data_IF_521196934128
#
_entry.id   IF_521196934128
#
_cell.length_a   1.000
_cell.length_b   1.000
_cell.length_c   1.000
_cell.angle_alpha   90.00
_cell.angle_beta   90.00
_cell.angle_gamma   90.00
#
_symmetry.space_group_name_H-M   'P 1'
#
loop_
_entity.id
_entity.type
_entity.pdbx_description
1 polymer ?
#
# COMPACT_ATOMS: atom_id res chain seq x y z
N UNK A 1 0.81 -17.05 13.12
CA UNK A 1 1.66 -16.10 11.98
C UNK A 1 1.56 -15.02 13.13
N UNK A 2 2.99 -14.12 13.54
CA UNK A 2 3.32 -13.44 13.98
C UNK A 2 3.40 -11.94 13.25
N UNK A 3 2.59 -10.73 13.19
CA UNK A 3 2.91 -9.49 11.99
C UNK A 3 3.82 -8.70 13.12
N UNK A 4 4.88 -7.70 12.46
CA UNK A 4 4.93 -8.24 11.09
C UNK A 4 5.62 -9.36 10.21
N UNK A 5 5.14 -9.22 9.21
CA UNK A 5 6.10 -10.46 8.40
C UNK A 5 7.39 -10.08 7.42
N UNK A 6 8.27 -10.58 8.20
CA UNK A 6 9.59 -10.37 7.44
C UNK A 6 9.96 -11.11 6.55
N UNK A 7 9.92 -10.71 5.32
CA UNK A 7 9.47 -11.43 3.68
C UNK A 7 11.34 -11.87 3.20
N UNK A 8 11.96 -11.24 3.61
CA UNK A 8 13.89 -11.21 3.42
C UNK A 8 14.15 -12.29 4.09
N UNK A 9 13.78 -13.00 5.66
CA UNK A 9 13.72 -14.30 6.49
C UNK A 9 12.72 -15.34 5.41
N UNK A 10 12.17 -14.97 4.99
CA UNK A 10 11.02 -16.44 4.99
C UNK A 10 11.85 -16.72 3.09
N UNK A 11 12.01 -15.69 2.60
CA UNK A 11 12.80 -15.91 1.37
C UNK A 11 14.45 -17.06 1.71
N UNK A 12 14.81 -16.63 2.59
CA UNK A 12 16.41 -17.31 3.11
C UNK A 12 16.21 -18.80 3.54
N UNK A 13 14.64 -18.93 4.04
CA UNK A 13 14.02 -19.98 4.06
C UNK A 13 13.53 -21.35 3.06
N UNK A 14 13.48 -20.86 1.58
CA UNK A 14 12.87 -20.76 0.80
C UNK A 14 14.13 -21.56 -0.13
N UNK A 15 14.14 -23.09 -0.18
CA UNK A 15 14.98 -24.06 -0.82
C UNK A 15 14.96 -23.68 -2.62
N UNK A 16 16.06 -23.17 -3.02
CA UNK A 16 16.14 -23.09 -4.34
C UNK A 16 15.67 -21.73 -4.72
N UNK A 17 16.17 -20.82 -4.01
CA UNK A 17 15.61 -19.87 -4.30
C UNK A 17 17.04 -18.76 -3.03
N UNK A 18 17.74 -17.87 -4.07
CA UNK A 18 18.67 -16.68 -3.25
C UNK A 18 18.29 -15.53 -3.42
N UNK A 19 18.51 -14.97 -2.30
CA UNK A 19 18.08 -13.38 -1.94
C UNK A 19 19.65 -12.88 -2.14
N UNK A 20 19.81 -11.64 -2.55
CA UNK A 20 20.92 -10.78 -2.01
C UNK A 20 20.27 -9.30 -2.46
N UNK A 21 20.98 -8.26 -1.06
CA UNK A 21 20.60 -6.98 -1.41
C UNK A 21 22.31 -6.42 -1.63
N UNK A 22 21.79 -5.82 -2.65
CA UNK A 22 23.08 -4.78 -3.31
C UNK A 22 22.76 -3.74 -3.80
N UNK A 23 23.67 -2.45 -4.40
CA UNK A 23 23.29 -0.84 -4.24
C UNK A 23 22.92 -0.95 -5.99
N UNK A 24 21.93 -0.77 -6.11
CA UNK A 24 21.26 -0.98 -7.36
C UNK A 24 21.68 0.32 -8.02
N UNK A 25 22.26 0.80 -9.06
CA UNK A 25 22.78 1.80 -10.04
C UNK A 25 21.34 2.72 -10.77
N UNK A 26 20.78 1.72 -11.54
CA UNK A 26 19.81 2.29 -12.04
C UNK A 26 18.61 3.16 -11.50
N UNK A 27 18.45 4.55 -11.62
CA UNK A 27 17.14 5.16 -11.04
C UNK A 27 16.13 4.36 -11.25
N UNK A 28 15.15 4.21 -10.06
CA UNK A 28 13.93 4.01 -9.95
C UNK A 28 13.99 2.37 -10.18
N UNK A 29 15.31 1.30 -10.01
CA UNK A 29 14.79 0.28 -10.05
C UNK A 29 14.94 -0.75 -8.29
N UNK A 30 14.33 -0.74 -7.62
CA UNK A 30 13.56 -1.46 -7.02
C UNK A 30 13.99 -2.88 -6.41
N UNK A 31 13.65 -3.76 -7.42
CA UNK A 31 14.40 -5.35 -7.23
C UNK A 31 14.36 -5.88 -8.58
N UNK A 32 14.87 -6.91 -8.52
CA UNK A 32 14.90 -7.87 -9.49
C UNK A 32 14.64 -9.30 -9.60
N UNK A 33 13.97 -9.55 -10.12
CA UNK A 33 13.45 -11.40 -10.08
C UNK A 33 14.52 -12.13 -10.93
N UNK A 34 15.36 -12.91 -11.03
CA UNK A 34 15.97 -13.94 -11.87
C UNK A 34 15.16 -15.44 -11.61
N UNK A 35 14.71 -15.78 -12.61
CA UNK A 35 13.66 -17.02 -12.53
C UNK A 35 14.93 -18.32 -13.50
N UNK A 36 15.84 -19.31 -12.56
CA UNK A 36 16.50 -20.03 -13.07
C UNK A 36 15.52 -21.49 -14.05
N UNK A 37 16.06 -21.25 -15.58
CA UNK A 37 15.13 -22.05 -16.46
C UNK A 37 15.76 -23.70 -16.60
N UNK A 38 17.11 -23.76 -15.26
CA UNK A 38 17.68 -25.28 -14.93
C UNK A 38 16.70 -25.36 -13.50
N UNK A 39 16.27 -26.58 -12.89
CA UNK A 39 16.05 -27.17 -11.69
C UNK A 39 16.86 -27.23 -10.90
N UNK A 40 18.34 -27.21 -11.22
CA UNK A 40 19.21 -27.46 -10.45
C UNK A 40 19.92 -26.21 -10.09
N UNK A 41 19.68 -25.57 -10.78
CA UNK A 41 20.28 -23.56 -10.21
C UNK A 41 18.83 -23.00 -9.45
N UNK A 42 19.53 -22.06 -8.64
CA UNK A 42 18.70 -21.06 -7.75
C UNK A 42 17.67 -19.92 -8.76
N UNK A 43 16.20 -19.83 -8.22
CA UNK A 43 16.26 -18.51 -8.53
C UNK A 43 16.94 -17.50 -8.03
N UNK A 44 16.75 -16.41 -8.32
CA UNK A 44 17.91 -14.67 -7.50
C UNK A 44 16.69 -13.99 -7.39
N UNK A 45 16.51 -13.49 -5.76
CA UNK A 45 15.73 -12.29 -5.85
C UNK A 45 16.75 -10.62 -5.37
N UNK A 46 16.82 -10.13 -6.23
CA UNK A 46 18.26 -9.14 -5.99
C UNK A 46 17.08 -7.38 -5.15
N UNK A 47 17.53 -7.13 -4.02
CA UNK A 47 17.11 -5.55 -3.83
C UNK A 47 17.82 -5.10 -3.58
N UNK A 48 17.19 -3.82 -4.09
CA UNK A 48 18.50 -2.51 -3.92
C UNK A 48 18.75 -1.83 -2.70
N UNK A 49 19.47 -1.74 -1.96
CA UNK A 49 20.47 -1.72 -1.08
C UNK A 49 19.96 -0.39 -0.17
N UNK A 50 19.90 0.51 -1.39
CA UNK A 50 19.80 1.86 -1.16
C UNK A 50 18.43 2.52 -0.57
N UNK A 51 17.54 1.41 -0.64
CA UNK A 51 16.10 1.41 0.09
C UNK A 51 16.24 1.37 1.34
N UNK A 52 15.06 1.48 1.99
CA UNK A 52 14.52 1.66 3.71
C UNK A 52 14.54 0.46 3.50
N UNK A 53 14.62 -0.32 4.86
CA UNK A 53 13.89 -1.73 5.32
C UNK A 53 12.67 -2.11 5.14
N UNK A 54 11.91 -0.93 5.01
CA UNK A 54 9.83 -0.91 4.92
C UNK A 54 9.65 -1.35 3.41
N UNK A 55 10.59 -0.54 2.41
CA UNK A 55 10.87 -0.63 1.03
C UNK A 55 10.68 -1.42 0.65
N UNK A 56 12.18 -2.27 1.01
CA UNK A 56 12.96 -3.53 1.06
C UNK A 56 12.14 -4.88 1.09
N UNK A 57 11.55 -4.94 2.33
CA UNK A 57 10.47 -5.73 2.49
C UNK A 57 9.02 -5.93 1.55
N UNK A 58 8.60 -4.56 0.82
CA UNK A 58 7.92 -4.54 0.13
C UNK A 58 8.45 -5.01 -1.39
N UNK A 59 9.44 -4.73 -1.18
CA UNK A 59 9.93 -4.95 -2.95
C UNK A 59 10.52 -6.44 -2.68
N UNK A 60 10.84 -7.01 -1.45
CA UNK A 60 10.78 -8.22 -1.80
C UNK A 60 9.62 -9.48 -1.67
N UNK A 61 8.61 -9.14 -0.68
CA UNK A 61 7.39 -9.53 -1.82
C UNK A 61 6.47 -9.44 -2.91
N UNK A 62 6.94 -8.48 -3.45
CA UNK A 62 6.76 -8.02 -5.34
C UNK A 62 7.73 -9.23 -5.98
N UNK A 63 8.68 -9.31 -5.81
CA UNK A 63 9.85 -10.02 -6.81
C UNK A 63 9.68 -11.59 -6.45
N UNK A 64 8.96 -11.90 -5.07
CA UNK A 64 8.80 -13.27 -4.29
C UNK A 64 7.70 -13.72 -5.15
N UNK A 65 6.39 -12.69 -5.90
CA UNK A 65 5.29 -12.93 -6.25
C UNK A 65 5.62 -13.54 -8.09
N UNK A 66 6.91 -12.39 -8.36
CA UNK A 66 7.04 -12.76 -9.82
C UNK A 66 7.61 -14.43 -9.67
N UNK A 67 8.59 -15.04 -9.04
CA UNK A 67 9.19 -16.11 -8.49
C UNK A 67 8.00 -17.35 -8.41
N UNK A 68 7.12 -16.98 -7.89
CA UNK A 68 6.09 -18.15 -7.70
C UNK A 68 4.53 -18.45 -8.70
N UNK A 69 4.81 -17.16 -9.35
CA UNK A 69 3.42 -17.48 -9.85
C UNK A 69 3.94 -16.59 -11.31
N UNK A 70 4.45 -16.08 -11.63
CA UNK A 70 4.97 -15.41 -13.13
C UNK A 70 5.94 -16.19 -14.24
N UNK A 71 7.00 -17.35 -13.77
CA UNK A 71 7.73 -17.95 -14.45
C UNK A 71 7.28 -18.58 -16.03
N UNK A 72 6.02 -18.51 -15.91
CA UNK A 72 5.24 -18.68 -17.67
C UNK A 72 5.57 -17.61 -18.09
N UNK A 73 5.29 -16.43 -17.90
CA UNK A 73 5.58 -15.09 -18.50
C UNK A 73 6.88 -14.61 -18.66
N UNK A 74 8.23 -15.10 -18.51
CA UNK A 74 9.67 -14.96 -18.62
C UNK A 74 10.33 -15.21 -17.66
N UNK A 75 11.73 -15.19 -17.53
CA UNK A 75 12.76 -15.34 -16.90
C UNK A 75 13.16 -14.74 -16.09
N UNK A 76 13.17 -13.06 -16.01
CA UNK A 76 13.70 -11.78 -15.44
C UNK A 76 12.71 -11.12 -15.21
N UNK A 77 12.33 -10.12 -14.26
CA UNK A 77 11.43 -9.48 -13.47
C UNK A 77 12.13 -8.17 -13.29
N UNK A 78 11.54 -7.07 -13.23
CA UNK A 78 12.74 -5.82 -12.85
C UNK A 78 11.34 -4.70 -12.02
N UNK A 79 11.33 -4.40 -10.81
CA UNK A 79 10.49 -4.31 -10.22
C UNK A 79 10.79 -2.38 -10.61
N UNK A 80 10.17 -1.74 -10.74
CA UNK A 80 10.38 -0.10 -11.13
C UNK A 80 9.47 0.76 -10.28
N UNK A 81 9.94 1.78 -9.74
CA UNK A 81 9.25 2.86 -9.08
C UNK A 81 7.55 2.85 -10.26
N UNK A 82 8.29 3.02 -11.91
CA UNK A 82 7.52 3.57 -12.84
C UNK A 82 7.07 2.54 -13.67
N UNK A 83 5.93 2.32 -13.99
CA UNK A 83 6.13 0.82 -14.86
C UNK A 83 6.45 1.47 -16.24
N UNK A 84 7.76 0.57 -17.10
CA UNK A 84 7.96 1.05 -18.55
C UNK A 84 7.32 0.43 -19.02
N UNK A 85 7.12 0.98 -20.54
CA UNK A 85 5.96 0.59 -21.50
C UNK A 85 6.72 -0.88 -22.00
N UNK A 86 7.74 -1.45 -21.62
CA UNK A 86 8.03 -2.73 -22.39
C UNK A 86 7.77 -3.65 -21.01
N UNK A 87 7.29 -3.31 -19.66
CA UNK A 87 6.35 -4.06 -18.77
C UNK A 87 5.56 -4.64 -18.94
N UNK A 88 5.08 -5.63 -18.41
CA UNK A 88 3.61 -6.04 -18.66
C UNK A 88 2.56 -5.78 -17.66
N UNK A 89 2.33 -4.76 -17.41
CA UNK A 89 1.43 -3.93 -16.61
C UNK A 89 0.59 -5.11 -15.73
N UNK A 90 -0.28 -5.84 -16.07
CA UNK A 90 -0.75 -6.66 -15.27
C UNK A 90 -0.45 -7.78 -14.66
N UNK A 91 0.96 -8.15 -14.97
CA UNK A 91 1.87 -8.86 -14.15
C UNK A 91 2.25 -8.04 -12.78
N UNK A 92 2.92 -6.73 -13.41
CA UNK A 92 3.68 -5.91 -12.30
C UNK A 92 2.21 -5.73 -11.04
N UNK A 93 0.63 -5.12 -11.99
CA UNK A 93 -0.40 -5.22 -10.77
C UNK A 93 -0.93 -5.99 -9.89
N UNK A 94 -0.48 -7.63 -10.32
CA UNK A 94 -0.94 -8.74 -10.10
C UNK A 94 0.69 -8.84 -8.63
N UNK A 95 1.44 -8.50 -8.64
CA UNK A 95 2.81 -8.64 -8.00
C UNK A 95 2.36 -7.75 -6.89
N UNK A 96 1.82 -6.53 -7.39
CA UNK A 96 1.55 -5.34 -6.20
C UNK A 96 0.56 -5.78 -5.19
N UNK A 97 -0.89 -6.06 -5.59
CA UNK A 97 -1.80 -7.00 -5.06
C UNK A 97 -1.39 -7.84 -4.12
N UNK A 98 -0.65 -8.76 -4.73
CA UNK A 98 -0.01 -10.14 -3.75
C UNK A 98 0.61 -9.65 -2.85
N UNK A 99 2.04 -8.86 -3.27
CA UNK A 99 2.94 -7.94 -1.85
C UNK A 99 2.03 -7.69 -0.89
N UNK A 100 0.88 -6.75 -1.41
CA UNK A 100 0.47 -5.68 -0.55
C UNK A 100 -0.86 -6.78 0.74
N UNK A 101 -1.58 -7.79 0.11
CA UNK A 101 -2.46 -8.55 0.26
C UNK A 101 -1.10 -9.91 1.51
N UNK A 102 -0.34 -10.19 1.06
CA UNK A 102 0.72 -11.06 2.12
C UNK A 102 1.53 -9.75 3.41
N UNK A 103 1.97 -8.79 3.15
CA UNK A 103 2.25 -7.58 4.45
C UNK A 103 1.42 -7.19 4.99
N UNK A 104 0.13 -6.35 4.55
CA UNK A 104 -1.04 -5.68 5.20
C UNK A 104 -2.25 -6.37 4.61
N UNK A 105 -2.46 -8.34 5.14
CA UNK A 105 -4.07 -8.61 4.76
C UNK A 105 -4.92 -7.94 5.39
N UNK A 106 -6.06 -7.82 4.35
CA UNK A 106 -7.41 -7.64 4.54
C UNK A 106 -8.05 -7.59 6.16
N UNK A 107 -8.27 -9.11 5.83
CA UNK A 107 -9.01 -9.50 7.40
C UNK A 107 -8.05 -9.11 8.76
N UNK A 108 -6.49 -8.74 8.45
CA UNK A 108 -6.26 -8.43 10.07
C UNK A 108 -6.23 -6.54 9.74
N UNK A 109 -6.58 -6.11 8.69
CA UNK A 109 -6.41 -4.10 8.51
C UNK A 109 -7.73 -4.17 8.98
N UNK A 110 -8.95 -4.78 8.05
CA UNK A 110 -10.22 -4.50 8.55
C UNK A 110 -10.94 -4.46 10.51
N UNK A 111 -10.16 -5.13 11.00
CA UNK A 111 -10.61 -5.31 12.37
C UNK A 111 -10.09 -3.97 13.20
N UNK A 112 -8.70 -3.37 12.47
CA UNK A 112 -7.77 -2.17 13.34
C UNK A 112 -9.14 -1.00 12.58
N UNK A 113 -9.18 -1.13 11.01
CA UNK A 113 -10.07 0.54 11.16
C UNK A 113 -11.07 0.27 11.86
N UNK A 114 -12.06 -1.28 12.13
CA UNK A 114 -13.11 -0.84 12.93
C UNK A 114 -13.08 -0.29 14.50
N UNK A 115 -11.79 -0.71 14.87
CA UNK A 115 -11.92 -0.38 16.51
C UNK A 115 -11.63 1.19 16.34
N UNK A 116 -10.95 1.91 15.24
CA UNK A 116 -10.17 3.28 15.26
C UNK A 116 -10.92 4.24 14.35
N UNK A 117 -12.54 3.55 14.35
CA UNK A 117 -13.97 4.24 13.31
C UNK A 117 -14.06 5.36 13.92
N UNK A 118 -14.08 5.51 14.85
CA UNK A 118 -14.52 6.62 15.22
C UNK A 118 -13.31 8.40 15.55
N UNK A 119 -12.05 7.72 15.34
CA UNK A 119 -10.80 8.65 15.07
C UNK A 119 -11.01 9.00 13.72
N UNK A 120 -11.18 8.52 12.93
CA UNK A 120 -11.00 7.97 11.24
C UNK A 120 -12.20 9.41 10.40
N UNK A 121 -12.59 10.17 11.85
CA UNK A 121 -13.67 11.43 11.11
C UNK A 121 -12.96 12.33 10.85
N UNK A 122 -11.69 12.71 10.62
CA UNK A 122 -10.77 13.68 10.50
C UNK A 122 -9.16 13.32 9.83
N UNK A 123 -8.50 14.35 9.21
CA UNK A 123 -7.45 14.39 8.40
C UNK A 123 -6.96 14.01 9.30
N UNK A 124 -6.48 14.33 10.68
CA UNK A 124 -5.09 13.97 11.37
C UNK A 124 -5.23 12.23 12.07
N UNK A 125 -6.96 12.17 12.09
CA UNK A 125 -6.59 10.89 12.82
C UNK A 125 -6.94 9.74 11.41
N UNK A 126 -6.78 9.70 10.23
CA UNK A 126 -6.59 9.30 9.41
C UNK A 126 -5.18 9.14 8.97
N UNK A 127 -4.19 9.95 9.24
CA UNK A 127 -2.91 10.24 8.96
C UNK A 127 -2.58 9.44 10.37
N UNK A 128 -2.46 9.33 11.56
CA UNK A 128 -2.05 8.71 12.61
C UNK A 128 -2.32 7.25 12.66
N UNK A 129 -3.58 7.00 12.09
CA UNK A 129 -3.80 5.58 11.42
C UNK A 129 -2.91 4.82 10.27
N UNK A 130 -2.95 5.65 9.16
CA UNK A 130 -1.79 5.27 8.57
C UNK A 130 -0.42 5.15 8.98
N UNK A 131 -0.18 5.81 9.82
CA UNK A 131 1.09 6.10 10.57
C UNK A 131 1.66 4.70 11.65
N UNK A 132 0.27 4.18 12.42
CA UNK A 132 0.42 3.52 13.26
C UNK A 132 0.49 2.12 12.47
N UNK A 133 -0.35 1.83 11.68
CA UNK A 133 -0.37 1.27 10.50
C UNK A 133 0.76 0.21 9.99
N UNK A 134 1.64 1.45 9.04
CA UNK A 134 2.35 1.32 8.78
C UNK A 134 3.61 0.48 9.51
N UNK A 135 3.90 1.06 11.09
CA UNK A 135 4.81 0.36 11.92
C UNK A 135 3.70 -0.82 12.45
N UNK A 136 2.85 -1.20 12.15
CA UNK A 136 2.34 -2.54 12.98
C UNK A 136 2.79 -3.43 11.59
N UNK A 137 2.61 -3.25 10.23
CA UNK A 137 3.10 -4.30 9.38
C UNK A 137 4.36 -4.18 8.71
N UNK A 138 5.30 -3.43 9.22
CA UNK A 138 6.50 -2.98 8.70
C UNK A 138 6.68 -2.49 7.05
N UNK A 139 6.00 -1.53 6.80
CA UNK A 139 5.52 -1.21 5.06
C UNK A 139 5.34 0.56 5.58
N UNK A 140 5.98 1.28 4.48
CA UNK A 140 5.72 2.42 4.19
C UNK A 140 4.31 3.13 4.28
N UNK A 141 4.41 4.25 4.67
CA UNK A 141 2.63 4.92 4.96
C UNK A 141 1.96 4.76 3.67
N UNK A 142 2.97 5.06 2.21
CA UNK A 142 2.61 4.77 1.07
C UNK A 142 1.29 3.65 0.88
N UNK A 143 2.20 2.58 1.13
CA UNK A 143 1.77 1.33 0.66
C UNK A 143 0.31 1.08 1.73
N UNK A 144 -0.13 1.56 3.31
CA UNK A 144 -0.96 1.64 3.75
C UNK A 144 -2.07 2.48 3.26
N UNK A 145 -1.78 3.70 2.88
CA UNK A 145 -2.35 4.48 1.93
C UNK A 145 -3.45 3.73 0.74
N UNK A 146 -2.75 3.46 -0.17
CA UNK A 146 -3.17 2.54 -1.66
C UNK A 146 -3.85 1.49 -1.20
N UNK A 147 -3.68 0.51 0.22
CA UNK A 147 -4.12 -0.14 0.43
C UNK A 147 -5.47 0.05 1.06
N UNK A 148 -5.59 1.39 1.49
CA UNK A 148 -7.03 1.67 2.28
C UNK A 148 -7.84 1.72 1.48
N UNK A 149 -6.78 2.50 0.06
CA UNK A 149 -7.97 2.96 -1.39
C UNK A 149 -8.04 1.86 -1.63
N UNK A 150 -7.89 1.15 -1.85
CA UNK A 150 -8.37 -0.46 -2.93
C UNK A 150 -9.00 -1.15 -2.28
N UNK A 151 -8.86 -1.51 -0.77
CA UNK A 151 -10.28 -1.73 0.02
C UNK A 151 -11.29 -1.37 0.45
N UNK A 152 -11.70 -0.06 -0.27
CA UNK A 152 -12.79 0.48 0.11
C UNK A 152 -14.14 -0.24 0.38
N UNK A 153 -14.23 -0.70 -0.74
CA UNK A 153 -15.26 -1.92 -0.75
C UNK A 153 -15.51 -2.53 0.31
N UNK A 154 -14.30 -3.58 0.83
CA UNK A 154 -14.28 -4.39 1.54
C UNK A 154 -14.46 -3.35 3.39
N UNK A 155 -13.62 -1.95 3.37
CA UNK A 155 -14.06 -1.54 4.41
C UNK A 155 -15.82 -0.75 4.96
N UNK A 156 -16.23 -0.96 3.68
CA UNK A 156 -17.53 -0.43 3.52
C UNK A 156 -18.49 -1.59 4.15
N UNK A 157 -18.17 -2.89 3.46
CA UNK A 157 -18.76 -3.96 3.99
C UNK A 157 -18.67 -4.07 5.48
N UNK A 158 -17.27 -4.24 5.75
CA UNK A 158 -17.04 -4.54 7.00
C UNK A 158 -17.37 -3.81 8.36
N UNK A 159 -17.10 -2.92 7.77
CA UNK A 159 -17.84 -1.38 8.78
C UNK A 159 -19.13 -1.27 9.22
N UNK A 160 -20.04 -1.54 7.83
CA UNK A 160 -21.71 -2.07 7.79
C UNK A 160 -21.62 -3.49 8.40
N UNK A 161 -20.87 -4.14 9.41
CA UNK A 161 -22.00 -5.09 9.94
C UNK A 161 -21.75 -6.17 9.18
N UNK A 162 -21.03 -6.68 8.00
CA UNK A 162 -20.47 -7.92 7.37
C UNK A 162 -19.37 -8.68 8.33
N UNK A 163 -19.79 -10.19 8.21
CA UNK A 163 -18.36 -10.22 8.89
C UNK A 163 -17.13 -10.51 8.07
N UNK A 164 -16.16 -10.87 8.56
CA UNK A 164 -14.89 -11.17 7.79
C UNK A 164 -14.82 -12.04 6.90
N UNK A 165 -15.69 -13.19 7.00
CA UNK A 165 -16.28 -14.56 6.19
C UNK A 165 -16.67 -13.71 4.98
N UNK A 166 -17.85 -12.77 5.44
CA UNK A 166 -18.94 -12.35 4.49
C UNK A 166 -18.43 -11.30 3.73
N UNK A 167 -17.01 -10.81 3.93
CA UNK A 167 -16.35 -9.59 2.86
C UNK A 167 -16.13 -9.98 2.08
N UNK A 168 -16.86 -9.30 0.73
CA UNK A 168 -16.52 -9.55 -0.69
C UNK A 168 -15.38 -8.89 -1.54
N UNK A 169 -14.39 -9.51 -1.94
CA UNK A 169 -13.42 -8.92 -2.30
C UNK A 169 -13.14 -8.79 -4.13
N UNK A 170 -13.61 -7.42 -4.49
CA UNK A 170 -14.52 -7.21 -5.74
C UNK A 170 -12.95 -6.18 -6.23
N UNK A 171 -12.83 -6.65 -7.28
CA UNK A 171 -12.04 -5.28 -8.09
C UNK A 171 -12.60 -4.29 -8.64
N UNK A 172 -11.77 -3.37 -8.79
CA UNK A 172 -12.81 -1.93 -8.97
C UNK A 172 -13.44 -2.23 -10.55
N UNK A 173 -12.75 -2.72 -11.37
CA UNK A 173 -13.98 -3.32 -12.29
C UNK A 173 -15.47 -3.63 -12.09
N UNK A 174 -15.44 -4.57 -11.29
CA UNK A 174 -16.31 -5.53 -11.05
C UNK A 174 -17.13 -4.85 -10.26
N UNK A 175 -16.82 -3.61 -9.08
CA UNK A 175 -17.55 -2.77 -8.61
C UNK A 175 -18.22 -2.08 -9.35
N UNK A 176 -17.36 -1.22 -10.06
CA UNK A 176 -18.09 -0.45 -11.20
C UNK A 176 -19.92 -1.54 -12.51
N UNK A 177 -18.84 -2.17 -12.53
CA UNK A 177 -19.94 -3.31 -13.52
C UNK A 177 -21.19 -3.72 -12.95
N UNK A 178 -21.14 -3.69 -11.43
CA UNK A 178 -22.21 -4.39 -10.32
C UNK A 178 -22.49 -2.98 -10.27
N UNK A 179 -22.80 -1.57 -10.58
CA UNK A 179 -22.91 -0.36 -9.94
C UNK A 179 -22.47 0.27 -8.40
N UNK A 180 -21.82 -0.62 -7.94
CA UNK A 180 -20.96 -0.57 -6.55
C UNK A 180 -20.28 0.78 -6.35
N UNK A 181 -20.76 2.02 -5.56
CA UNK A 181 -19.30 3.33 -5.64
C UNK A 181 -19.26 3.32 -4.17
N UNK A 182 -18.12 3.27 -3.72
CA UNK A 182 -17.70 3.32 -2.72
C UNK A 182 -16.73 4.78 -2.15
N UNK A 183 -16.75 5.44 -0.91
CA UNK A 183 -15.99 6.29 -1.04
C UNK A 183 -14.72 5.84 -0.15
N UNK A 184 -13.57 6.27 -0.53
CA UNK A 184 -12.05 5.62 -0.11
C UNK A 184 -11.94 6.47 1.36
N UNK A 185 -11.17 5.65 2.22
CA UNK A 185 -10.97 6.22 3.43
C UNK A 185 -9.68 7.37 3.01
N UNK A 186 -9.40 7.47 1.80
CA UNK A 186 -8.21 8.61 1.24
C UNK A 186 -8.81 9.44 0.85
N UNK A 187 -10.16 9.18 0.11
CA UNK A 187 -10.97 10.42 -0.22
C UNK A 187 -11.16 10.87 0.84
N UNK A 188 -11.88 10.83 1.82
CA UNK A 188 -12.38 10.98 2.67
C UNK A 188 -11.12 12.34 3.68
N UNK A 189 -10.02 11.35 3.74
CA UNK A 189 -9.02 12.27 4.26
C UNK A 189 -8.80 13.87 3.62
N UNK A 190 -8.55 13.37 2.63
CA UNK A 190 -8.60 14.63 1.04
C UNK A 190 -9.76 15.91 1.32
N UNK A 191 -11.23 15.27 1.81
CA UNK A 191 -11.95 15.89 2.08
C UNK A 191 -12.04 16.92 3.48
N UNK A 192 -11.77 15.88 4.27
CA UNK A 192 -11.09 16.86 6.12
C UNK A 192 -9.93 17.63 5.64
N UNK A 193 -9.16 17.30 5.01
CA UNK A 193 -8.27 18.61 4.93
C UNK A 193 -8.44 19.58 4.02
N UNK A 194 -9.23 19.67 2.89
CA UNK A 194 -9.56 20.52 2.61
C UNK A 194 -11.01 21.63 3.29
N UNK A 195 -11.70 21.06 4.44
CA UNK A 195 -12.57 21.59 4.92
C UNK A 195 -11.84 22.31 6.15
N UNK A 196 -10.46 21.74 6.81
CA UNK A 196 -9.87 22.55 7.49
C UNK A 196 -9.48 23.78 7.11
N UNK A 197 -8.75 23.09 6.01
CA UNK A 197 -8.03 25.01 5.13
C UNK A 197 -9.17 25.81 4.83
N UNK A 198 -10.18 25.49 4.69
CA UNK A 198 -11.27 26.38 4.65
C UNK A 198 -11.29 27.18 5.83
N UNK A 199 -11.79 26.50 6.90
CA UNK A 199 -11.43 26.83 8.25
C UNK A 199 -10.70 28.04 8.41
N UNK A 200 -9.13 27.98 8.31
CA UNK A 200 -8.17 28.40 8.89
C UNK A 200 -8.13 29.68 7.50
N UNK A 201 -8.36 29.93 6.73
CA UNK A 201 -8.72 31.05 5.51
C UNK A 201 -9.72 31.92 6.02
N UNK A 202 -10.90 31.03 6.47
CA UNK A 202 -12.24 31.89 7.49
C UNK A 202 -11.83 32.70 8.60
N UNK A 203 -11.31 32.07 9.58
CA UNK A 203 -10.60 32.70 10.70
C UNK A 203 -9.44 33.86 10.70
N UNK A 204 -8.29 33.66 9.65
CA UNK A 204 -7.85 34.51 9.11
C UNK A 204 -8.02 35.42 8.49
N UNK A 205 -9.23 35.44 7.65
CA UNK A 205 -9.77 36.72 6.85
C UNK A 205 -10.39 37.69 7.80
N UNK A 206 -11.29 36.76 9.05
CA UNK A 206 -12.01 37.60 10.01
C UNK A 206 -11.34 38.14 11.29
N UNK A 207 -10.14 38.00 10.97
CA UNK A 207 -8.87 38.37 12.06
C UNK A 207 -8.73 39.88 11.51
N UNK A 208 -7.89 39.30 10.47
CA UNK A 208 -7.63 40.81 9.41
C UNK A 208 -8.71 41.60 9.42
N UNK A 209 -10.22 41.31 9.36
CA UNK A 209 -11.10 42.57 9.43
C UNK A 209 -11.63 42.74 10.78
N UNK A 210 -10.85 42.41 11.70
CA UNK A 210 -11.28 43.03 12.55
C UNK A 210 -10.02 44.14 13.20
N UNK A 211 -8.93 43.40 12.67
CA UNK A 211 -7.54 44.82 13.26
C UNK A 211 -7.98 45.90 11.99
N UNK A 212 -8.53 45.93 11.17
CA UNK A 212 -8.80 47.20 10.36
C UNK A 212 -9.88 47.92 10.96
N UNK A 213 -10.70 47.56 10.97
CA UNK A 213 -11.77 48.40 12.32
C UNK A 213 -11.04 49.08 13.57
N UNK A 214 -9.85 48.13 13.99
CA UNK A 214 -9.74 49.11 15.18
C UNK A 214 -8.59 50.60 14.59
N UNK A 215 -8.48 50.81 13.44
CA UNK A 215 -7.41 51.90 12.98
C UNK A 215 -8.09 53.00 12.42
N UNK A 216 -9.76 52.73 12.83
CA UNK A 216 -10.96 53.29 11.82
C UNK A 216 -11.78 54.10 13.16
N UNK A 217 -11.44 53.88 14.40
CA UNK A 217 -12.13 54.81 15.42
C UNK A 217 -10.99 55.76 15.99
#
# INVERSE_FOLDING_TARGET
KSYPINIKKICGEIEGLTLESIPLKSKGLRGIAVLSKDKSDDDIILLNSNRDACEQNFDCGHELYHVAFHRYAGNTFNCLENVKPCQNKFLEWQANEGSAELLVPYKLLLPEIKKSYCTLKSYQGIQNFIYKMSKKFNVTDSVISIRLDDLKYEIFQYVNGASLNDVKVLSDKRQKDDGIYCISLIDMREFYRKKEEKKHKFHYYNSCKADINIYRS
#
